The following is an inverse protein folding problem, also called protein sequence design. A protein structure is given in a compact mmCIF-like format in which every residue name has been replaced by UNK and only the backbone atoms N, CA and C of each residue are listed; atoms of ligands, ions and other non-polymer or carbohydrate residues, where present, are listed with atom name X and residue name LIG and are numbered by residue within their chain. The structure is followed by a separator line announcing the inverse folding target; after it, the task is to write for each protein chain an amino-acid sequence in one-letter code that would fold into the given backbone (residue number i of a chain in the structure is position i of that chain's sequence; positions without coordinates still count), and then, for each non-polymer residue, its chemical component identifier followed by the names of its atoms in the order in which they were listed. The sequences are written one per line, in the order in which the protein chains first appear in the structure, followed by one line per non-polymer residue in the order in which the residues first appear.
data_IF_397886754470
#
_entry.id   IF_397886754470
#
_cell.length_a   1.000
_cell.length_b   1.000
_cell.length_c   1.000
_cell.angle_alpha   90.00
_cell.angle_beta   90.00
_cell.angle_gamma   90.00
#
_symmetry.space_group_name_H-M   'P 1'
#
loop_
_entity.id
_entity.type
_entity.pdbx_description
1 polymer ?
#
# COMPACT_ATOMS: atom_id res chain seq x y z
N UNK A 1 7.47 -7.00 22.49
CA UNK A 1 7.67 -6.88 21.12
C UNK A 1 7.57 -6.00 20.26
N UNK A 2 6.36 -5.05 20.43
CA UNK A 2 5.91 -3.64 20.02
C UNK A 2 7.03 -2.95 20.10
N UNK A 3 6.88 -2.80 21.54
CA UNK A 3 8.27 -1.40 21.73
C UNK A 3 9.20 -1.47 21.12
N UNK A 4 9.70 -2.71 20.47
CA UNK A 4 10.96 -2.99 20.20
C UNK A 4 10.66 -2.25 18.46
N UNK A 5 9.69 -2.64 17.82
CA UNK A 5 9.71 -2.73 16.50
C UNK A 5 9.31 -1.04 16.25
N UNK A 6 8.75 -0.49 17.24
CA UNK A 6 8.10 0.88 17.51
C UNK A 6 9.61 1.74 17.53
N UNK A 7 10.65 1.28 18.84
CA UNK A 7 11.42 1.75 19.55
C UNK A 7 12.95 2.02 17.71
N UNK A 8 12.64 0.52 16.98
CA UNK A 8 13.53 0.84 16.12
C UNK A 8 13.10 1.35 14.78
N UNK A 9 11.71 1.59 14.54
CA UNK A 9 11.16 2.26 13.43
C UNK A 9 11.36 3.67 13.67
N UNK A 10 11.20 4.48 15.06
CA UNK A 10 11.79 5.98 15.53
C UNK A 10 13.45 6.05 14.58
N UNK A 11 14.34 5.07 15.16
CA UNK A 11 15.58 5.43 14.60
C UNK A 11 15.66 5.34 13.14
N UNK A 12 15.05 4.63 12.49
CA UNK A 12 14.88 4.73 10.65
C UNK A 12 14.34 5.82 10.64
N UNK A 13 12.87 6.49 11.47
CA UNK A 13 12.85 7.85 11.01
C UNK A 13 13.66 8.35 10.87
N UNK A 14 14.47 8.45 11.94
CA UNK A 14 15.48 10.32 12.68
C UNK A 14 16.39 10.04 11.13
N UNK A 15 16.75 8.39 10.53
CA UNK A 15 18.10 8.69 9.96
C UNK A 15 17.70 8.70 8.05
N UNK A 16 16.18 9.19 8.36
CA UNK A 16 15.54 8.57 6.81
C UNK A 16 15.44 7.36 6.21
N UNK A 17 15.81 5.97 6.89
CA UNK A 17 16.43 4.80 6.87
C UNK A 17 15.08 4.05 6.71
N UNK A 18 14.85 2.84 6.02
CA UNK A 18 13.83 2.07 5.91
C UNK A 18 14.36 0.95 6.62
N UNK A 19 13.47 -0.07 6.89
CA UNK A 19 13.63 -1.72 7.20
C UNK A 19 14.10 -2.60 6.43
N UNK A 20 15.55 -3.27 6.37
CA UNK A 20 16.29 -4.66 6.06
C UNK A 20 15.29 -5.14 5.11
N UNK A 21 15.74 -5.44 4.34
CA UNK A 21 14.60 -6.47 3.73
C UNK A 21 15.25 -7.77 4.41
N UNK A 22 16.10 -8.09 4.87
CA UNK A 22 16.22 -9.51 6.00
C UNK A 22 15.62 -9.21 7.66
N UNK A 23 14.37 -8.40 7.45
CA UNK A 23 13.63 -7.96 8.85
C UNK A 23 12.93 -9.22 9.16
N UNK A 24 13.66 -9.50 10.44
CA UNK A 24 12.99 -10.89 11.25
C UNK A 24 11.86 -10.70 11.83
N UNK A 25 11.25 -10.13 12.13
CA UNK A 25 10.16 -9.45 12.25
C UNK A 25 8.78 -8.98 11.58
N UNK A 26 9.34 -9.26 10.11
CA UNK A 26 8.11 -8.53 9.16
C UNK A 26 6.45 -9.93 9.16
N UNK A 27 6.84 -11.02 9.54
CA UNK A 27 5.57 -11.88 9.51
C UNK A 27 5.13 -11.81 11.36
N UNK A 28 5.55 -11.19 11.99
CA UNK A 28 4.95 -10.68 13.09
C UNK A 28 4.27 -9.51 13.00
N UNK A 29 4.99 -8.48 12.39
CA UNK A 29 4.08 -6.67 12.07
C UNK A 29 2.98 -7.87 10.62
N UNK A 30 3.56 -8.71 9.78
CA UNK A 30 2.40 -8.94 8.92
C UNK A 30 1.04 -9.11 9.75
N UNK A 31 1.29 -10.43 10.85
CA UNK A 31 0.14 -11.34 11.10
C UNK A 31 -0.78 -10.10 12.15
N UNK A 32 -0.27 -8.61 12.61
CA UNK A 32 -1.12 -7.78 13.74
C UNK A 32 -1.42 -7.26 12.45
N UNK A 33 -1.20 -6.77 11.50
CA UNK A 33 -1.64 -6.51 9.89
C UNK A 33 -2.53 -6.52 9.75
N UNK A 34 -2.83 -7.69 9.02
CA UNK A 34 -3.76 -8.52 8.34
C UNK A 34 -4.90 -9.13 9.64
N UNK A 35 -4.78 -8.75 10.50
CA UNK A 35 -5.86 -8.85 11.63
C UNK A 35 -6.57 -7.36 12.16
N UNK A 36 -5.69 -6.26 11.81
CA UNK A 36 -6.54 -4.86 11.96
C UNK A 36 -7.82 -5.19 11.14
N UNK A 37 -8.98 -4.06 11.76
CA UNK A 37 -10.07 -4.07 10.90
C UNK A 37 -10.18 -3.04 9.55
N UNK A 38 -8.85 -2.30 9.56
CA UNK A 38 -8.83 -1.39 8.55
C UNK A 38 -8.31 -2.03 7.41
N UNK A 39 -7.23 -2.66 7.57
CA UNK A 39 -6.95 -3.89 6.67
C UNK A 39 -7.92 -4.70 6.19
N UNK A 40 -9.00 -5.43 6.88
CA UNK A 40 -9.86 -6.03 5.99
C UNK A 40 -10.98 -5.39 5.27
N UNK A 41 -11.37 -3.88 6.18
CA UNK A 41 -12.06 -3.34 5.41
C UNK A 41 -11.27 -2.28 3.63
N UNK A 42 -10.20 -2.10 4.08
CA UNK A 42 -9.88 -1.94 2.40
C UNK A 42 -9.85 -3.18 1.80
N UNK A 43 -9.39 -4.25 1.91
CA UNK A 43 -10.04 -5.58 0.84
C UNK A 43 -11.22 -5.38 0.57
N UNK A 44 -12.04 -5.20 1.17
CA UNK A 44 -13.41 -5.63 1.30
C UNK A 44 -13.55 -4.29 0.39
N UNK A 45 -13.40 -3.39 0.56
CA UNK A 45 -13.54 -2.05 -0.74
C UNK A 45 -13.29 -2.47 -2.13
N UNK A 46 -12.02 -2.62 -2.18
CA UNK A 46 -10.72 -2.66 -2.94
C UNK A 46 -11.70 -4.12 -3.91
N UNK A 47 -12.06 -5.35 -3.64
CA UNK A 47 -12.99 -6.42 -3.77
C UNK A 47 -14.03 -6.05 -4.87
N UNK A 48 -14.94 -5.04 -3.80
CA UNK A 48 -16.32 -4.90 -4.51
C UNK A 48 -16.06 -3.70 -5.43
N UNK A 49 -14.95 -2.94 -5.86
CA UNK A 49 -15.07 -2.19 -6.47
C UNK A 49 -14.34 -3.01 -7.75
N UNK A 50 -13.45 -3.86 -8.02
CA UNK A 50 -13.05 -4.76 -8.88
C UNK A 50 -14.43 -5.31 -9.15
N UNK A 51 -15.65 -6.44 -8.23
CA UNK A 51 -16.48 -6.55 -8.55
C UNK A 51 -17.06 -5.67 -9.38
N UNK A 52 -17.64 -4.29 -9.38
CA UNK A 52 -18.23 -3.76 -9.93
C UNK A 52 -18.13 -3.71 -11.35
N UNK A 53 -16.61 -3.12 -11.71
CA UNK A 53 -15.89 -2.94 -12.75
C UNK A 53 -16.32 -4.19 -13.68
N UNK A 54 -15.88 -5.62 -13.02
CA UNK A 54 -16.11 -6.45 -13.88
C UNK A 54 -17.87 -6.70 -14.67
N UNK A 55 -18.89 -6.10 -13.89
CA UNK A 55 -19.81 -6.17 -14.13
C UNK A 55 -20.30 -5.15 -15.16
N UNK A 56 -20.11 -3.86 -14.97
CA UNK A 56 -20.25 -2.94 -15.84
C UNK A 56 -19.27 -2.21 -15.73
N UNK A 57 -19.24 -1.39 -17.03
CA UNK A 57 -17.94 -0.16 -17.75
C UNK A 57 -19.31 1.17 -18.08
N UNK A 58 -20.57 1.30 -17.33
CA UNK A 58 -21.19 2.48 -17.52
C UNK A 58 -20.93 3.83 -16.22
N UNK A 59 -21.19 5.06 -16.99
CA UNK A 59 -20.58 5.88 -16.02
C UNK A 59 -20.95 5.64 -14.45
N UNK A 60 -22.49 5.20 -13.86
CA UNK A 60 -22.76 5.07 -12.71
C UNK A 60 -21.65 3.90 -12.11
N UNK A 61 -21.39 2.67 -13.36
CA UNK A 61 -20.42 2.10 -12.51
C UNK A 61 -19.13 1.99 -12.29
N UNK A 62 -18.37 3.07 -13.43
CA UNK A 62 -17.18 3.76 -12.84
C UNK A 62 -17.26 4.57 -11.63
N UNK A 63 -18.64 5.74 -11.66
CA UNK A 63 -18.53 6.72 -10.12
C UNK A 63 -18.71 5.44 -8.87
N UNK A 64 -19.20 4.33 -9.00
CA UNK A 64 -19.30 3.63 -7.71
C UNK A 64 -18.19 2.63 -7.22
N UNK A 65 -17.44 2.61 -8.48
CA UNK A 65 -16.07 1.74 -8.23
C UNK A 65 -15.07 2.57 -8.03
N UNK A 66 -15.24 4.19 -7.78
CA UNK A 66 -14.54 5.01 -7.35
C UNK A 66 -14.67 5.51 -6.05
N UNK A 67 -16.05 5.40 -5.67
CA UNK A 67 -16.28 5.91 -4.03
C UNK A 67 -15.54 4.16 -3.51
N UNK A 68 -15.75 3.26 -3.89
CA UNK A 68 -15.12 1.94 -3.36
C UNK A 68 -13.86 1.97 -3.04
N UNK A 69 -12.91 2.49 -3.85
CA UNK A 69 -11.63 2.48 -4.08
C UNK A 69 -11.17 3.49 -3.27
N UNK A 70 -12.13 5.08 -2.88
CA UNK A 70 -11.81 5.79 -2.02
C UNK A 70 -11.61 5.53 -0.75
N UNK A 71 -12.78 4.33 -0.54
CA UNK A 71 -13.02 4.15 0.60
C UNK A 71 -11.79 2.77 1.21
N UNK A 72 -10.87 2.43 0.01
CA UNK A 72 -10.34 1.25 0.45
C UNK A 72 -8.95 2.28 0.97
N UNK A 73 -8.56 3.52 -0.53
CA UNK A 73 -7.53 4.55 0.25
C UNK A 73 -7.82 4.36 1.94
N UNK A 74 -8.77 5.48 2.10
CA UNK A 74 -9.09 5.90 2.92
C UNK A 74 -8.47 5.11 4.29
N UNK A 75 -9.34 3.96 3.93
CA UNK A 75 -8.88 2.95 5.38
C UNK A 75 -7.08 2.22 5.17
N UNK A 76 -6.56 2.05 4.09
CA UNK A 76 -5.52 1.78 3.96
C UNK A 76 -4.48 3.23 5.18
N UNK A 77 -5.16 4.44 4.62
CA UNK A 77 -4.36 5.69 5.35
C UNK A 77 -4.50 5.40 7.01
N UNK A 78 -5.55 4.82 7.16
CA UNK A 78 -5.81 4.54 8.35
C UNK A 78 -4.86 3.29 9.39
N UNK A 79 -4.74 2.47 8.21
CA UNK A 79 -3.63 1.29 8.87
C UNK A 79 -2.41 1.74 8.45
N UNK A 80 -2.02 2.74 7.62
CA UNK A 80 -0.34 3.24 7.81
C UNK A 80 -0.28 4.56 9.29
N UNK A 81 -1.78 4.87 9.71
CA UNK A 81 -1.62 5.50 11.20
C UNK A 81 -1.64 4.86 12.15
N UNK A 82 -2.11 3.53 12.24
CA UNK A 82 -2.13 2.29 13.46
C UNK A 82 -0.75 1.95 13.14
N UNK A 83 -0.24 1.35 12.07
CA UNK A 83 1.04 0.78 12.05
C UNK A 83 2.21 1.85 10.85
N UNK A 84 2.88 3.20 11.84
CA UNK A 84 3.61 3.65 11.04
C UNK A 84 4.72 2.97 10.40
N UNK A 85 5.52 2.20 11.00
CA UNK A 85 6.46 1.08 10.63
C UNK A 85 5.93 0.77 8.90
N UNK A 86 4.72 0.73 8.64
CA UNK A 86 4.95 0.46 7.21
C UNK A 86 5.23 1.56 6.02
N UNK A 87 5.14 2.50 7.05
CA UNK A 87 5.71 3.82 5.67
C UNK A 87 7.54 3.23 5.58
N UNK A 88 7.96 2.48 6.46
CA UNK A 88 9.49 2.22 6.33
C UNK A 88 9.87 0.54 6.13
N UNK A 89 8.91 0.27 5.22
CA UNK A 89 8.30 -1.29 5.05
C UNK A 89 9.20 -2.22 5.39
N UNK A 90 8.52 -2.00 6.99
CA UNK A 90 8.41 -2.91 8.10
C UNK A 90 7.55 -4.44 7.72
N UNK A 91 6.92 -4.50 6.77
CA UNK A 91 5.55 -5.18 5.90
C UNK A 91 5.68 -5.04 4.39
N UNK A 92 6.59 -5.55 3.26
CA UNK A 92 6.43 -5.38 2.00
C UNK A 92 4.96 -6.18 1.45
N UNK A 93 4.35 -7.19 1.74
CA UNK A 93 3.69 -7.55 1.69
C UNK A 93 1.93 -6.42 1.50
N UNK A 94 1.82 -6.23 2.54
CA UNK A 94 1.14 -5.17 2.51
C UNK A 94 1.42 -3.77 2.31
N UNK A 95 2.47 -3.14 1.94
CA UNK A 95 2.92 -1.98 1.24
C UNK A 95 2.43 -2.53 -0.12
N UNK A 96 3.12 -3.76 -0.82
CA UNK A 96 2.23 -3.92 -2.06
C UNK A 96 0.85 -3.90 -2.15
N UNK A 97 0.28 -4.33 -1.41
CA UNK A 97 -1.42 -4.55 -1.52
C UNK A 97 -1.86 -3.06 -1.39
N UNK A 98 -1.00 -2.25 -0.85
CA UNK A 98 -1.51 -0.61 -0.51
C UNK A 98 -1.26 -0.21 -1.98
N UNK A 99 -0.43 -0.59 -2.50
CA UNK A 99 0.66 -0.01 -3.90
C UNK A 99 -0.59 -0.60 -4.67
N UNK A 100 -0.92 -1.56 -4.60
CA UNK A 100 -1.90 -2.36 -5.93
C UNK A 100 -3.37 -1.60 -6.02
N UNK A 101 -3.54 -1.09 -4.72
CA UNK A 101 -4.91 -0.41 -4.27
C UNK A 101 -4.68 1.17 -5.08
N UNK A 102 -3.85 1.35 -5.19
CA UNK A 102 -3.14 3.37 -5.65
C UNK A 102 -3.24 2.91 -7.44
N UNK A 103 -2.32 1.53 -7.40
CA UNK A 103 -2.52 1.99 -9.13
C UNK A 103 -4.24 1.54 -9.98
N UNK A 104 -5.05 0.57 -9.06
CA UNK A 104 -6.15 0.68 -9.46
C UNK A 104 -7.26 1.64 -9.51
N UNK A 105 -6.33 2.60 -8.41
CA UNK A 105 -7.67 3.72 -8.37
C UNK A 105 -7.14 5.04 -9.80
N UNK A 106 -5.27 4.88 -10.04
CA UNK A 106 -5.22 5.60 -11.09
C UNK A 106 -5.84 5.05 -12.35
N UNK A 107 -5.99 4.03 -12.49
CA UNK A 107 -6.18 3.49 -13.54
C UNK A 107 -7.66 3.90 -13.89
N UNK A 108 -8.54 3.48 -12.70
CA UNK A 108 -9.97 3.78 -12.93
C UNK A 108 -9.73 5.52 -13.43
N UNK A 109 -8.90 6.27 -12.37
CA UNK A 109 -9.64 7.79 -12.67
C UNK A 109 -8.79 8.71 -14.16
N UNK A 110 -8.04 7.54 -14.95
CA UNK A 110 -7.48 8.10 -16.33
C UNK A 110 -8.66 7.29 -17.51
N UNK A 111 -9.00 6.08 -16.91
CA UNK A 111 -10.50 5.84 -17.59
C UNK A 111 -11.60 6.96 -17.64
N UNK A 112 -11.71 7.45 -16.58
CA UNK A 112 -13.10 8.38 -16.62
C UNK A 112 -12.28 9.93 -16.91
N UNK A 113 -10.84 10.01 -17.46
CA UNK A 113 -10.33 11.02 -18.11
C UNK A 113 -10.44 11.90 -16.77
N UNK A 114 -10.18 11.70 -15.61
CA UNK A 114 -9.74 12.67 -14.25
C UNK A 114 -8.51 12.44 -13.88
N UNK A 115 -7.97 13.83 -13.50
CA UNK A 115 -6.39 13.61 -12.68
C UNK A 115 -6.59 12.82 -11.47
N UNK A 116 -5.18 12.60 -10.75
CA UNK A 116 -5.07 12.31 -8.93
C UNK A 116 -5.98 13.81 -8.40
N UNK A 117 -6.46 13.51 -7.21
CA UNK A 117 -6.65 14.10 -6.20
C UNK A 117 -5.47 15.25 -5.81
N UNK A 118 -5.52 16.12 -5.60
CA UNK A 118 -4.35 16.79 -4.65
C UNK A 118 -4.20 16.74 -3.72
N UNK A 119 -5.86 16.22 -2.71
CA UNK A 119 -5.35 15.71 -1.37
C UNK A 119 -5.04 14.28 -1.20
N UNK A 120 -4.19 13.68 -1.98
CA UNK A 120 -4.76 12.44 -1.78
C UNK A 120 -4.09 11.81 -0.71
N UNK A 121 -4.69 11.10 0.07
CA UNK A 121 -4.67 10.51 1.28
C UNK A 121 -3.16 9.86 1.57
N UNK A 122 -2.49 9.03 0.46
CA UNK A 122 -1.46 8.23 0.68
C UNK A 122 -0.02 9.07 0.26
N UNK A 123 -0.14 10.10 0.25
CA UNK A 123 1.12 11.33 -0.77
C UNK A 123 2.33 11.07 0.30
N UNK A 124 2.08 10.75 1.19
CA UNK A 124 3.66 10.35 1.79
C UNK A 124 4.07 9.07 1.23
N UNK A 125 3.23 8.00 1.66
CA UNK A 125 3.39 6.80 1.02
C UNK A 125 3.79 6.80 -0.98
N UNK A 126 3.07 7.61 -1.66
CA UNK A 126 3.69 7.38 -2.98
C UNK A 126 4.43 8.09 -3.00
N UNK A 127 5.24 9.27 -2.26
CA UNK A 127 6.39 10.13 -2.28
C UNK A 127 7.75 9.25 -1.84
N UNK A 128 7.24 8.50 -0.52
CA UNK A 128 8.50 8.16 0.03
C UNK A 128 8.51 6.55 -0.02
N UNK A 129 7.50 6.01 0.14
CA UNK A 129 7.58 4.31 0.29
C UNK A 129 8.08 3.63 -0.99
N UNK A 130 6.64 4.21 -1.80
CA UNK A 130 6.62 3.74 -3.25
C UNK A 130 7.90 3.73 -3.97
N UNK A 131 8.49 4.63 -3.86
CA UNK A 131 9.48 4.56 -5.04
C UNK A 131 10.92 3.61 -4.51
N UNK A 132 10.34 3.48 -3.26
CA UNK A 132 11.40 2.35 -2.24
C UNK A 132 11.30 1.32 -2.89
N UNK A 133 10.24 0.88 -2.62
CA UNK A 133 9.50 -0.60 -2.76
C UNK A 133 9.62 -0.63 -4.17
N UNK A 134 9.20 -0.12 -5.64
CA UNK A 134 9.67 -0.16 -6.98
C UNK A 134 11.27 -0.32 -7.24
N UNK A 135 12.26 0.12 -6.18
CA UNK A 135 13.77 0.22 -6.85
C UNK A 135 13.80 -1.36 -6.05
N UNK A 136 13.56 -1.53 -4.74
CA UNK A 136 13.74 -3.15 -4.19
C UNK A 136 13.28 -3.70 -5.00
N UNK A 137 12.29 -3.81 -6.31
CA UNK A 137 11.44 -4.81 -6.51
C UNK A 137 12.43 -4.77 -8.38
N UNK A 138 13.24 -4.20 -8.52
CA UNK A 138 13.94 -3.85 -9.71
C UNK A 138 15.27 -4.48 -9.43
N UNK A 139 15.91 -4.43 -8.31
CA UNK A 139 17.47 -4.68 -7.94
C UNK A 139 17.18 -6.02 -7.20
N UNK A 140 16.17 -6.77 -7.21
CA UNK A 140 15.84 -8.32 -6.70
C UNK A 140 15.55 -8.84 -8.53
N UNK A 141 15.10 -8.50 -9.68
CA UNK A 141 15.48 -9.01 -10.96
C UNK A 141 16.88 -9.18 -11.80
N UNK A 142 17.47 -8.32 -10.88
CA UNK A 142 18.87 -8.23 -11.44
C UNK A 142 19.60 -9.08 -10.74
N UNK A 143 19.31 -9.89 -9.68
CA UNK A 143 20.48 -10.49 -9.18
C UNK A 143 20.49 -12.18 -9.49
N UNK A 144 19.40 -12.55 -10.35
CA UNK A 144 18.92 -13.66 -10.86
C UNK A 144 19.35 -14.15 -12.58
N UNK A 145 19.81 -13.13 -13.23
CA UNK A 145 20.03 -12.92 -14.31
C UNK A 145 21.68 -13.50 -14.55
N UNK A 146 22.66 -13.30 -13.21
CA UNK A 146 23.86 -13.42 -13.68
C UNK A 146 24.74 -14.82 -13.01
N UNK A 147 24.27 -15.67 -13.13
CA UNK A 147 24.93 -17.24 -12.72
C UNK A 147 25.58 -17.61 -14.36
N UNK A 148 27.01 -17.75 -13.96
CA UNK A 148 27.58 -18.49 -15.18
C UNK A 148 27.73 -19.83 -15.11
#
# INVERSE_FOLDING_TARGET
LNGYIRHYDDILARNGEFFPRSFKLESFVHTQVIHSPHMRAAKLAKVQANGILIQSDSEEALAEARNQLEKALAESRALLDEFPSLLRLSDRLTAGEITETIQHYQMLLARMGQPMPEDFPLKDFVETTLPRLQQELSEGVSSDTDSP
#
